data_IF_713764086793
#
_entry.id   IF_713764086793
#
_cell.length_a   1.000
_cell.length_b   1.000
_cell.length_c   1.000
_cell.angle_alpha   90.00
_cell.angle_beta   90.00
_cell.angle_gamma   90.00
#
_symmetry.space_group_name_H-M   'P 1'
#
loop_
_entity.id
_entity.type
_entity.pdbx_description
1 polymer ?
#
# COMPACT_ATOMS: atom_id res chain seq x y z
N UNK A 1 -17.59 10.97 -9.45
CA UNK A 1 -16.80 9.61 -9.73
C UNK A 1 -16.69 8.91 -8.60
N UNK A 2 -16.66 7.59 -9.30
CA UNK A 2 -16.05 6.79 -7.95
C UNK A 2 -14.37 7.35 -7.20
N UNK A 3 -14.75 7.58 -6.06
CA UNK A 3 -13.04 6.91 -5.10
C UNK A 3 -12.50 6.03 -5.13
N UNK A 4 -11.35 5.43 -5.87
CA UNK A 4 -10.72 4.23 -4.90
C UNK A 4 -10.01 5.11 -4.35
N UNK A 5 -10.20 3.74 -2.87
CA UNK A 5 -9.80 3.82 -1.58
C UNK A 5 -8.44 3.14 -1.76
N UNK A 6 -7.40 3.82 -1.58
CA UNK A 6 -5.91 2.99 -1.71
C UNK A 6 -5.44 3.08 0.02
N UNK A 7 -5.24 1.61 -0.37
CA UNK A 7 -4.78 1.18 1.67
C UNK A 7 -3.33 0.85 1.10
N UNK A 8 -2.13 1.55 1.54
CA UNK A 8 -0.69 1.46 1.69
C UNK A 8 -0.57 0.55 3.09
N UNK A 9 0.35 -1.05 3.09
CA UNK A 9 0.15 -1.36 3.96
C UNK A 9 1.93 -1.78 4.07
N UNK A 10 2.71 -0.94 5.06
CA UNK A 10 4.27 -0.47 5.19
C UNK A 10 4.96 -0.09 6.78
N UNK A 11 6.41 -0.13 6.66
CA UNK A 11 7.11 -0.08 7.63
C UNK A 11 7.60 1.34 7.71
N UNK A 12 8.24 1.49 9.00
CA UNK A 12 9.35 2.54 9.01
C UNK A 12 10.69 1.74 8.49
N UNK A 13 11.35 3.38 7.81
CA UNK A 13 12.87 2.81 7.29
C UNK A 13 12.53 2.52 5.75
N UNK A 14 11.42 2.64 5.38
CA UNK A 14 11.07 1.81 3.92
C UNK A 14 11.03 3.03 3.03
N UNK A 15 12.01 3.16 2.14
CA UNK A 15 12.03 3.81 1.10
C UNK A 15 10.92 3.95 0.37
N UNK A 16 10.64 2.70 -0.29
CA UNK A 16 9.36 2.26 -1.27
C UNK A 16 7.84 2.79 -0.81
N UNK A 17 7.92 2.64 0.26
CA UNK A 17 6.54 2.74 1.01
C UNK A 17 6.81 4.17 1.08
N UNK A 18 7.61 5.28 1.14
CA UNK A 18 7.53 6.51 1.41
C UNK A 18 7.17 6.82 -0.30
N UNK A 19 7.69 6.29 -1.56
CA UNK A 19 7.81 6.51 -2.65
C UNK A 19 6.04 5.99 -3.13
N UNK A 20 5.51 4.87 -2.42
CA UNK A 20 4.40 5.03 -2.61
C UNK A 20 3.29 5.61 -2.30
N UNK A 21 3.35 6.54 -1.01
CA UNK A 21 2.91 7.16 -0.58
C UNK A 21 2.92 8.42 -1.31
N UNK A 22 4.15 9.02 -1.70
CA UNK A 22 4.15 10.05 -2.88
C UNK A 22 3.73 9.96 -3.62
N UNK A 23 3.45 8.93 -4.32
CA UNK A 23 3.19 8.94 -6.17
C UNK A 23 1.77 9.06 -5.82
N UNK A 24 0.96 8.77 -4.84
CA UNK A 24 -0.80 8.94 -4.48
C UNK A 24 -0.71 10.50 -3.87
N UNK A 25 -0.02 10.89 -3.45
CA UNK A 25 -0.08 12.68 -3.11
C UNK A 25 0.25 13.59 -4.25
N UNK A 26 1.35 13.01 -5.41
CA UNK A 26 1.64 13.51 -6.48
C UNK A 26 -0.01 13.70 -7.70
N UNK A 27 -0.29 12.54 -7.46
CA UNK A 27 -1.63 12.34 -8.73
C UNK A 27 -2.76 12.84 -7.79
N UNK A 28 -2.98 13.25 -6.73
CA UNK A 28 -3.85 13.95 -6.12
C UNK A 28 -4.74 13.09 -5.86
N UNK A 29 -4.37 11.62 -5.10
CA UNK A 29 -5.17 10.32 -4.60
C UNK A 29 -5.12 10.17 -3.89
N UNK A 30 -6.36 9.80 -2.90
CA UNK A 30 -6.69 9.50 -1.36
C UNK A 30 -6.19 8.56 -1.16
N UNK A 31 -5.31 8.13 0.30
CA UNK A 31 -5.18 6.90 0.49
C UNK A 31 -5.07 7.11 1.89
N UNK A 32 -4.59 5.41 2.55
CA UNK A 32 -4.62 5.79 3.59
C UNK A 32 -3.26 4.47 3.93
N UNK A 33 -2.56 5.13 5.04
CA UNK A 33 -1.20 4.35 5.26
C UNK A 33 -1.47 3.63 6.54
N UNK A 34 -1.03 1.83 6.54
CA UNK A 34 -1.48 1.38 7.57
C UNK A 34 0.35 0.70 7.77
N UNK A 35 0.83 1.37 9.30
CA UNK A 35 2.16 1.16 9.61
C UNK A 35 2.24 -0.31 10.43
N UNK A 36 2.87 -1.04 9.98
CA UNK A 36 3.58 -1.93 10.57
C UNK A 36 3.80 -2.34 12.25
N UNK A 37 3.23 -2.78 13.00
CA UNK A 37 3.52 -2.65 14.32
C UNK A 37 2.21 -1.60 15.00
N UNK A 38 1.73 -0.63 14.42
CA UNK A 38 0.75 0.43 15.07
C UNK A 38 -1.06 -0.44 14.55
N UNK A 39 -0.68 -0.69 13.15
CA UNK A 39 -2.04 -1.14 12.36
C UNK A 39 -2.36 -2.31 12.02
N UNK A 40 -1.75 -2.98 12.03
CA UNK A 40 -1.47 -4.32 11.74
C UNK A 40 -0.27 -4.97 12.17
N UNK A 41 -0.32 -6.50 12.15
CA UNK A 41 1.17 -7.31 12.64
C UNK A 41 1.31 -8.20 11.01
N UNK A 42 2.61 -8.49 11.21
CA UNK A 42 3.25 -9.33 10.51
C UNK A 42 2.74 -10.76 10.06
N UNK A 43 1.28 -11.21 10.90
CA UNK A 43 1.03 -12.41 11.04
C UNK A 43 -0.07 -11.73 10.04
N UNK A 44 -1.01 -10.63 10.45
CA UNK A 44 -2.06 -10.33 9.28
C UNK A 44 -1.88 -9.63 8.42
N UNK A 45 -0.49 -9.22 7.69
CA UNK A 45 -0.22 -9.20 6.97
C UNK A 45 0.00 -10.05 5.91
N UNK A 46 0.08 -11.14 6.19
CA UNK A 46 0.21 -12.85 5.21
C UNK A 46 -0.55 -12.94 5.33
N UNK A 47 -1.53 -12.50 6.29
CA UNK A 47 -2.95 -13.29 6.08
C UNK A 47 -3.90 -12.53 5.19
N UNK A 48 -3.67 -10.85 4.67
CA UNK A 48 -4.56 -10.10 3.57
C UNK A 48 -3.29 -10.53 2.32
N UNK A 49 -1.83 -10.49 2.36
CA UNK A 49 -1.30 -11.43 1.18
C UNK A 49 -0.71 -12.67 1.67
N UNK A 50 -1.31 -13.17 0.99
CA UNK A 50 -0.33 -14.75 1.33
C UNK A 50 1.03 -14.68 0.89
N UNK A 51 1.29 -13.74 -0.65
CA UNK A 51 2.27 -13.96 -1.51
C UNK A 51 3.26 -13.05 -1.21
N UNK A 52 2.96 -12.15 -0.19
CA UNK A 52 3.60 -10.61 0.66
C UNK A 52 5.06 -11.36 0.72
N UNK A 53 5.98 -10.50 0.12
CA UNK A 53 7.58 -10.98 0.54
C UNK A 53 8.41 -9.35 0.89
N UNK A 54 7.67 -8.19 0.74
CA UNK A 54 8.49 -7.42 0.33
C UNK A 54 7.42 -5.73 0.89
N UNK A 55 7.72 -4.73 1.08
CA UNK A 55 7.00 -3.69 1.76
C UNK A 55 7.54 -2.75 0.10
N UNK A 56 6.07 -1.96 0.17
CA UNK A 56 4.68 -1.52 0.78
C UNK A 56 3.81 -2.78 -0.03
N UNK A 57 2.72 -3.15 0.20
CA UNK A 57 1.87 -3.63 0.16
C UNK A 57 0.45 -3.42 -0.09
N UNK A 58 -0.27 -3.09 -1.19
CA UNK A 58 -1.14 -2.22 -1.45
C UNK A 58 -2.69 -2.91 -1.85
N UNK A 59 -3.56 -2.13 -1.27
CA UNK A 59 -4.38 -2.82 -1.67
C UNK A 59 -5.41 -1.47 -2.54
N UNK A 60 -6.07 -1.47 -3.31
CA UNK A 60 -7.31 -0.99 -3.75
C UNK A 60 -8.48 -1.06 -4.34
N UNK A 61 -9.66 -0.90 -3.48
CA UNK A 61 -11.39 -1.06 -3.09
C UNK A 61 -10.73 -2.14 -2.35
N UNK A 62 -10.37 -2.52 -1.96
CA UNK A 62 -10.27 -3.78 -0.93
C UNK A 62 -9.34 -4.94 -2.00
N UNK A 63 -8.39 -4.84 -3.19
CA UNK A 63 -8.33 -5.73 -3.95
C UNK A 63 -6.80 -5.90 -3.88
N UNK A 64 -6.34 -7.02 -3.40
CA UNK A 64 -4.66 -6.75 -3.20
C UNK A 64 -4.09 -6.70 -4.64
N UNK A 65 -3.33 -5.59 -5.21
CA UNK A 65 -2.54 -5.07 -6.32
C UNK A 65 -1.33 -5.49 -6.24
N UNK A 66 -0.49 -5.78 -5.06
CA UNK A 66 0.74 -5.91 -4.69
C UNK A 66 1.86 -4.65 -3.99
N UNK A 67 2.63 -4.64 -4.72
CA UNK A 67 3.89 -3.28 -4.06
C UNK A 67 3.53 -2.05 -4.75
N UNK A 68 5.00 -1.44 -4.31
CA UNK A 68 5.23 0.06 -5.22
C UNK A 68 4.64 -0.20 -6.69
N UNK A 69 5.52 -1.00 -7.07
CA UNK A 69 6.02 -1.29 -8.61
C UNK A 69 4.26 -1.42 -9.24
N UNK A 70 3.27 -2.42 -8.55
CA UNK A 70 2.08 -2.51 -9.35
C UNK A 70 1.17 -1.57 -9.03
N UNK A 71 1.23 -0.60 -7.79
CA UNK A 71 0.34 1.18 -7.57
C UNK A 71 1.00 1.78 -8.56
N UNK A 72 2.48 1.67 -9.06
CA UNK A 72 3.03 2.64 -10.03
C UNK A 72 1.90 2.51 -11.30
N UNK A 73 2.30 1.15 -12.08
CA UNK A 73 1.37 0.75 -13.03
C UNK A 73 0.17 0.82 -13.06
N UNK A 74 -0.64 0.67 -12.29
CA UNK A 74 -1.73 1.38 -12.15
C UNK A 74 -2.85 2.84 -11.83
N UNK A 75 -1.79 4.25 -11.07
CA UNK A 75 -1.98 5.11 -11.08
C UNK A 75 -1.16 5.75 -11.58
N UNK A 76 -0.02 5.60 -12.11
CA UNK A 76 1.27 6.08 -12.82
C UNK A 76 1.16 6.11 -14.57
#
# INVERSE_FOLDING_TARGET
GVLSVIEIYGKDNCAFCDRAKQVCETKGLEYVYHKLGEAFTRDELIEMFPNARTFPQVKIDGTAIGGYKELYEQVG
#
